data_IF_438606151242
#
_entry.id   IF_438606151242
#
_cell.length_a   1.000
_cell.length_b   1.000
_cell.length_c   1.000
_cell.angle_alpha   90.00
_cell.angle_beta   90.00
_cell.angle_gamma   90.00
#
_symmetry.space_group_name_H-M   'P 1'
#
loop_
_entity.id
_entity.type
_entity.pdbx_description
1 polymer ?
#
# COMPACT_ATOMS: atom_id res chain seq x y z
N UNK A 1 -21.95 14.02 6.15
CA UNK A 1 -20.66 13.51 4.78
C UNK A 1 -19.79 12.31 5.59
N UNK A 2 -19.80 11.46 4.53
CA UNK A 2 -18.88 10.60 4.97
C UNK A 2 -17.64 11.07 5.12
N UNK A 3 -16.78 11.06 6.40
CA UNK A 3 -15.19 11.14 6.69
C UNK A 3 -14.71 10.35 5.70
N UNK A 4 -13.69 11.04 4.86
CA UNK A 4 -13.06 9.99 4.28
C UNK A 4 -11.99 9.09 4.76
N UNK A 5 -12.04 8.09 4.66
CA UNK A 5 -11.52 7.12 5.61
C UNK A 5 -10.31 6.42 4.75
N UNK A 6 -10.01 6.77 3.75
CA UNK A 6 -8.64 6.37 2.93
C UNK A 6 -8.10 8.10 2.49
N UNK A 7 -6.64 8.01 2.75
CA UNK A 7 -5.65 9.09 2.60
C UNK A 7 -4.86 8.57 1.72
N UNK A 8 -4.88 9.37 0.79
CA UNK A 8 -3.54 9.10 -0.17
C UNK A 8 -2.84 10.34 0.12
N UNK A 9 -1.34 9.94 0.40
CA UNK A 9 -0.22 11.09 0.01
C UNK A 9 0.96 10.57 -0.28
N UNK A 10 1.76 11.61 -0.15
CA UNK A 10 3.51 11.55 -0.75
C UNK A 10 3.73 11.22 0.38
N UNK A 11 4.73 10.63 0.97
CA UNK A 11 5.37 10.48 2.18
C UNK A 11 6.56 9.91 2.00
N UNK A 12 7.89 10.18 2.78
CA UNK A 12 9.53 10.12 2.98
C UNK A 12 9.57 9.72 1.13
N UNK A 13 9.38 10.51 0.11
CA UNK A 13 9.26 9.65 -1.03
C UNK A 13 8.78 8.65 -1.69
N UNK A 14 7.67 8.25 -1.61
CA UNK A 14 6.80 6.90 -1.86
C UNK A 14 5.17 8.13 -1.87
N UNK A 15 4.49 7.39 -2.76
CA UNK A 15 2.73 7.76 -2.69
C UNK A 15 2.42 6.58 -2.44
N UNK A 16 1.32 6.90 -0.72
CA UNK A 16 1.38 6.02 0.01
C UNK A 16 -0.34 6.32 0.54
N UNK A 17 -0.95 4.92 1.04
CA UNK A 17 -1.91 5.14 1.15
C UNK A 17 -2.52 4.74 2.49
N UNK A 18 -3.73 5.58 3.58
CA UNK A 18 -3.18 5.46 4.74
C UNK A 18 -4.83 5.63 5.60
N UNK A 19 -5.39 6.07 6.49
CA UNK A 19 -6.14 6.39 7.44
C UNK A 19 -7.13 5.18 8.00
N UNK A 20 -8.20 5.11 8.93
CA UNK A 20 -8.62 4.83 9.54
C UNK A 20 -9.12 3.09 8.97
N UNK A 21 -9.91 3.20 7.91
CA UNK A 21 -10.02 2.20 7.09
C UNK A 21 -8.68 1.20 6.91
N UNK A 22 -7.71 1.19 6.38
CA UNK A 22 -6.39 1.00 6.54
C UNK A 22 -5.84 0.21 7.69
N UNK A 23 -6.33 0.90 8.46
CA UNK A 23 -5.54 0.63 10.03
C UNK A 23 -6.69 -0.56 10.15
N UNK A 24 -8.01 -0.69 9.89
CA UNK A 24 -9.00 -1.64 10.71
C UNK A 24 -8.86 -2.54 9.98
N UNK A 25 -8.28 -2.70 8.74
CA UNK A 25 -8.04 -4.20 7.95
C UNK A 25 -6.91 -4.62 8.64
N UNK A 26 -5.73 -3.89 9.15
CA UNK A 26 -4.48 -4.27 9.73
C UNK A 26 -5.18 -4.91 10.90
N UNK A 27 -5.54 -3.95 11.84
CA UNK A 27 -5.90 -4.34 13.14
C UNK A 27 -6.55 -5.54 13.40
N UNK A 28 -7.68 -5.70 11.98
CA UNK A 28 -8.85 -7.18 12.18
C UNK A 28 -8.03 -8.37 12.09
N UNK A 29 -7.07 -8.28 10.69
CA UNK A 29 -6.31 -9.53 11.07
C UNK A 29 -5.23 -9.66 12.00
N UNK A 30 -4.93 -8.70 12.18
CA UNK A 30 -3.45 -9.00 13.42
C UNK A 30 -4.23 -9.19 15.12
N UNK A 31 -5.22 -9.02 14.93
CA UNK A 31 -6.14 -9.20 16.11
C UNK A 31 -6.45 -11.20 16.15
N UNK A 32 -6.79 -11.33 14.72
CA UNK A 32 -7.39 -12.40 14.26
C UNK A 32 -6.27 -13.62 14.31
N UNK A 33 -4.97 -12.96 14.04
CA UNK A 33 -3.62 -13.89 13.86
C UNK A 33 -3.32 -14.03 15.13
N UNK A 34 -2.98 -13.31 16.44
CA UNK A 34 -2.29 -13.01 17.09
C UNK A 34 -0.94 -12.12 17.37
N UNK A 35 -1.18 -11.60 16.11
CA UNK A 35 -0.09 -10.63 15.93
C UNK A 35 0.51 -9.39 16.46
N UNK A 36 1.42 -8.93 17.46
CA UNK A 36 1.39 -7.85 18.28
C UNK A 36 1.44 -6.79 17.37
N UNK A 37 0.50 -6.29 17.90
CA UNK A 37 0.59 -4.67 17.66
C UNK A 37 1.50 -3.70 17.83
N UNK A 38 2.24 -3.25 17.21
CA UNK A 38 4.16 -2.89 17.57
C UNK A 38 4.46 -2.09 16.04
N UNK A 39 3.60 -1.65 15.33
CA UNK A 39 3.69 -0.53 14.55
C UNK A 39 4.75 0.64 14.76
N UNK A 40 6.12 0.84 14.70
CA UNK A 40 6.19 2.62 14.90
C UNK A 40 6.09 3.52 13.95
N UNK A 41 4.91 2.91 12.82
CA UNK A 41 4.54 4.02 11.95
C UNK A 41 3.56 3.31 11.56
N UNK A 42 2.24 4.53 11.32
CA UNK A 42 0.92 4.12 10.46
C UNK A 42 0.54 2.93 9.31
N UNK A 43 0.02 1.98 9.13
CA UNK A 43 0.00 1.33 8.23
C UNK A 43 -0.26 2.01 7.15
N UNK A 44 0.16 1.11 6.17
CA UNK A 44 -0.22 1.37 4.82
C UNK A 44 -0.06 1.22 3.76
N UNK A 45 -0.73 1.17 2.77
CA UNK A 45 -0.09 0.46 1.18
C UNK A 45 0.44 1.32 0.56
N UNK A 46 1.55 0.91 -0.11
CA UNK A 46 2.57 1.77 -1.36
C UNK A 46 2.01 1.63 -2.83
N UNK A 47 1.35 2.39 -3.29
CA UNK A 47 1.26 2.69 -4.73
C UNK A 47 2.02 3.22 -5.36
N UNK A 48 3.16 4.09 -5.12
CA UNK A 48 4.39 3.99 -5.61
C UNK A 48 5.63 4.54 -5.31
N UNK A 49 6.41 3.20 -5.33
CA UNK A 49 7.56 3.08 -4.81
C UNK A 49 8.46 4.50 -4.52
N UNK A 50 9.63 4.73 -3.73
CA UNK A 50 10.48 5.70 -4.06
C UNK A 50 11.36 5.97 -5.20
N UNK A 51 11.28 4.41 -5.76
CA UNK A 51 12.37 4.32 -6.87
C UNK A 51 11.21 4.53 -8.23
N UNK A 52 10.31 3.83 -8.04
CA UNK A 52 9.65 4.61 -9.36
C UNK A 52 9.28 6.02 -9.45
N UNK A 53 9.13 6.91 -8.01
CA UNK A 53 8.32 8.14 -7.93
C UNK A 53 9.72 8.68 -8.95
N UNK A 54 10.81 8.69 -8.47
CA UNK A 54 12.15 9.42 -8.75
C UNK A 54 12.57 8.96 -10.65
N UNK A 55 12.46 7.65 -10.58
CA UNK A 55 11.89 7.76 -12.04
C UNK A 55 11.07 8.21 -13.04
N UNK A 56 9.66 7.97 -12.39
CA UNK A 56 8.74 9.29 -13.45
C UNK A 56 9.21 10.83 -13.30
N UNK A 57 9.77 11.23 -12.34
CA UNK A 57 9.81 12.74 -12.14
C UNK A 57 11.34 13.22 -12.67
N UNK A 58 12.46 12.26 -12.83
CA UNK A 58 13.80 12.30 -13.24
C UNK A 58 13.37 12.29 -15.03
N UNK A 59 12.64 12.32 -15.52
CA UNK A 59 12.44 12.20 -17.11
C UNK A 59 11.72 13.78 -17.30
N UNK A 60 11.16 14.06 -16.21
CA UNK A 60 10.52 16.00 -16.61
C UNK A 60 8.80 15.40 -17.09
N UNK A 61 8.95 14.22 -17.08
CA UNK A 61 7.14 13.72 -17.81
C UNK A 61 6.22 14.21 -16.81
N UNK A 62 6.20 13.98 -15.28
CA UNK A 62 5.10 14.07 -14.42
C UNK A 62 5.71 15.75 -13.23
N UNK A 63 4.99 16.04 -13.01
CA UNK A 63 5.19 16.87 -11.64
C UNK A 63 4.60 16.28 -10.89
N UNK A 64 5.27 16.17 -9.41
CA UNK A 64 5.04 15.05 -8.12
C UNK A 64 3.51 15.20 -7.71
N UNK A 65 3.25 16.90 -7.83
CA UNK A 65 1.62 17.57 -7.99
C UNK A 65 0.56 16.76 -8.95
N UNK A 66 0.85 16.46 -10.04
CA UNK A 66 -0.34 16.16 -10.56
C UNK A 66 0.14 14.20 -10.53
N UNK A 67 1.10 13.41 -10.15
CA UNK A 67 0.44 12.41 -9.65
C UNK A 67 -0.33 12.43 -8.58
N UNK A 68 0.25 13.00 -7.53
CA UNK A 68 -0.51 13.02 -6.21
C UNK A 68 -2.40 13.36 -6.28
N UNK A 69 -2.65 14.50 -7.27
CA UNK A 69 -3.54 15.12 -7.59
C UNK A 69 -4.52 13.76 -8.39
N UNK A 70 -3.94 13.22 -9.00
CA UNK A 70 -4.31 12.03 -9.99
C UNK A 70 -4.93 11.07 -9.23
N UNK A 71 -3.78 10.39 -8.25
CA UNK A 71 -3.86 9.33 -7.25
C UNK A 71 -4.97 9.32 -6.33
N UNK A 72 -5.25 11.13 -6.25
CA UNK A 72 -6.43 11.31 -5.28
C UNK A 72 -7.48 10.63 -5.68
N UNK A 73 -7.67 10.57 -7.29
CA UNK A 73 -9.21 10.53 -7.91
C UNK A 73 -9.36 8.44 -7.69
N UNK A 74 -8.17 8.06 -7.50
CA UNK A 74 -8.22 6.23 -7.29
C UNK A 74 -9.53 5.80 -6.71
N UNK A 75 -10.46 4.79 -7.09
CA UNK A 75 -11.38 4.31 -6.55
C UNK A 75 -11.03 3.09 -5.44
N UNK A 76 -10.98 4.17 -4.40
CA UNK A 76 -11.09 3.55 -3.19
C UNK A 76 -12.15 2.78 -2.31
N UNK A 77 -13.01 2.56 -2.89
CA UNK A 77 -14.44 1.51 -2.44
C UNK A 77 -14.04 0.17 -2.59
N UNK A 78 -13.02 -0.48 -3.52
CA UNK A 78 -12.89 -2.09 -3.77
C UNK A 78 -11.65 -2.45 -3.60
N UNK A 79 -11.03 -1.89 -2.38
CA UNK A 79 -9.99 -2.51 -1.51
C UNK A 79 -10.45 -3.86 -0.62
N UNK A 80 -9.86 -4.81 -0.83
CA UNK A 80 -10.01 -6.24 -0.36
C UNK A 80 -8.84 -6.95 0.30
N UNK A 81 -8.63 -7.05 1.57
CA UNK A 81 -7.84 -8.16 2.12
C UNK A 81 -8.29 -9.42 1.58
N UNK A 82 -6.90 -10.45 1.29
CA UNK A 82 -7.13 -11.73 0.28
C UNK A 82 -6.39 -12.38 1.84
N UNK A 83 -5.70 -12.08 2.35
CA UNK A 83 -5.25 -13.25 3.40
C UNK A 83 -3.81 -12.90 4.17
N UNK A 84 -3.20 -13.30 5.25
CA UNK A 84 -2.24 -12.95 5.84
C UNK A 84 -1.00 -13.92 5.35
N UNK A 85 0.09 -13.10 4.65
CA UNK A 85 1.50 -13.98 4.50
C UNK A 85 2.54 -13.68 5.27
N UNK A 86 3.10 -14.37 5.02
CA UNK A 86 4.63 -14.50 6.23
C UNK A 86 4.49 -15.32 7.44
N UNK A 87 5.34 -14.85 8.42
CA UNK A 87 5.68 -15.62 9.66
C UNK A 87 5.04 -14.68 11.08
N UNK A 88 3.97 -14.75 11.66
CA UNK A 88 3.53 -13.79 12.49
C UNK A 88 4.54 -13.58 13.57
N UNK A 89 5.63 -14.38 13.91
CA UNK A 89 6.83 -13.98 14.57
C UNK A 89 8.41 -13.68 13.92
N UNK A 90 8.04 -13.42 12.47
CA UNK A 90 8.82 -13.02 11.58
C UNK A 90 8.47 -11.53 10.83
N UNK A 91 8.90 -11.63 9.34
CA UNK A 91 7.86 -11.00 8.58
C UNK A 91 6.79 -11.05 8.23
N UNK A 92 5.62 -10.30 8.62
CA UNK A 92 4.04 -10.28 7.64
C UNK A 92 3.53 -9.55 7.57
N UNK A 93 2.51 -9.91 6.66
CA UNK A 93 1.85 -8.72 5.48
C UNK A 93 0.19 -8.95 5.55
N UNK A 94 -0.56 -8.10 5.04
CA UNK A 94 -1.74 -8.86 4.63
C UNK A 94 -1.39 -8.21 2.64
N UNK A 95 -1.80 -9.26 2.26
CA UNK A 95 -2.43 -9.11 0.85
C UNK A 95 -3.35 -8.88 0.61
N UNK A 96 -3.25 -7.40 -0.05
CA UNK A 96 -4.51 -6.76 -0.82
C UNK A 96 -4.25 -6.80 -2.41
N UNK A 97 -5.79 -6.78 -3.02
CA UNK A 97 -6.39 -6.58 -4.00
C UNK A 97 -7.07 -5.89 -4.22
N UNK A 98 -6.47 -4.69 -4.96
CA UNK A 98 -7.07 -3.23 -5.86
C UNK A 98 -6.58 -2.69 -6.86
N UNK A 99 -7.44 -3.63 -8.33
CA UNK A 99 -7.14 -3.21 -9.37
C UNK A 99 -7.49 -1.50 -9.55
N UNK A 100 -8.14 -0.83 -8.86
CA UNK A 100 -8.12 0.40 -9.72
C UNK A 100 -6.69 1.07 -9.75
N UNK A 101 -5.78 0.71 -8.56
CA UNK A 101 -4.49 0.90 -8.15
C UNK A 101 -3.34 0.99 -9.69
N UNK A 102 -3.71 -0.42 -10.38
CA UNK A 102 -3.06 -1.08 -11.56
C UNK A 102 -3.31 -0.03 -12.67
N UNK A 103 -4.99 0.06 -12.69
CA UNK A 103 -5.29 0.87 -14.03
C UNK A 103 -4.26 2.17 -13.81
N UNK A 104 -4.42 2.93 -12.46
CA UNK A 104 -3.42 4.07 -12.37
C UNK A 104 -1.98 4.11 -12.61
N UNK A 105 -1.70 2.55 -12.43
CA UNK A 105 -0.18 2.44 -12.52
C UNK A 105 0.26 2.33 -14.35
N UNK A 106 -0.68 1.78 -14.65
CA UNK A 106 -0.18 1.79 -16.44
C UNK A 106 -0.53 3.21 -16.78
N UNK A 107 -1.38 4.05 -16.35
CA UNK A 107 -1.05 5.55 -17.22
C UNK A 107 0.14 6.18 -17.19
N UNK A 108 0.67 5.78 -16.54
CA UNK A 108 2.32 6.07 -15.93
C UNK A 108 3.42 5.63 -16.28
N UNK A 109 3.12 4.61 -17.27
CA UNK A 109 4.03 3.40 -17.72
C UNK A 109 4.44 2.45 -16.96
N UNK A 110 3.87 2.55 -15.44
CA UNK A 110 4.75 1.32 -14.02
C UNK A 110 3.99 0.15 -14.69
N UNK A 111 5.11 -0.87 -14.31
CA UNK A 111 4.32 -2.37 -14.12
C UNK A 111 3.37 -2.59 -13.22
N UNK A 112 2.48 -3.47 -13.44
CA UNK A 112 1.37 -4.33 -12.36
C UNK A 112 1.64 -4.58 -11.21
N UNK A 113 1.60 -4.52 -10.13
CA UNK A 113 2.28 -4.50 -8.76
C UNK A 113 0.99 -5.05 -8.14
N UNK A 114 1.43 -6.22 -6.98
CA UNK A 114 0.87 -7.17 -6.00
C UNK A 114 0.99 -6.22 -4.54
N UNK A 115 0.00 -5.62 -3.90
CA UNK A 115 -0.24 -5.00 -2.66
C UNK A 115 -0.28 -5.32 -1.56
N UNK A 116 0.37 -4.41 -0.84
CA UNK A 116 -0.01 -5.42 0.56
C UNK A 116 0.37 -4.46 1.65
N UNK A 117 -0.49 -4.62 2.56
CA UNK A 117 0.30 -3.79 3.87
C UNK A 117 1.18 -4.60 5.09
N UNK A 118 1.94 -4.10 5.36
CA UNK A 118 3.29 -4.96 6.61
C UNK A 118 2.90 -4.29 7.39
N UNK A 119 2.64 -5.32 8.33
CA UNK A 119 2.08 -5.51 9.63
C UNK A 119 3.39 -6.21 10.93
N UNK A 120 4.17 -5.94 10.59
CA UNK A 120 5.73 -6.40 11.27
C UNK A 120 6.63 -5.40 11.24
N UNK A 121 7.41 -4.87 12.72
CA UNK A 121 8.41 -3.72 12.13
C UNK A 121 9.08 -4.30 11.33
N UNK A 122 9.57 -5.62 11.58
CA UNK A 122 10.99 -6.05 10.71
C UNK A 122 10.07 -6.03 8.97
N UNK A 123 10.88 -5.28 7.90
CA UNK A 123 10.27 -5.24 6.82
C UNK A 123 11.76 -5.85 6.24
N UNK A 124 11.45 -7.19 5.21
CA UNK A 124 11.96 -7.73 4.17
C UNK A 124 11.71 -7.75 2.67
N UNK A 125 12.13 -6.79 1.70
CA UNK A 125 11.43 -6.43 0.68
C UNK A 125 12.50 -7.76 -0.18
N UNK A 126 12.61 -8.84 -0.19
CA UNK A 126 13.38 -9.81 -1.29
C UNK A 126 11.99 -10.96 -0.60
N UNK A 127 11.54 -11.01 0.30
CA UNK A 127 10.12 -11.92 0.34
C UNK A 127 8.95 -11.40 -1.05
N UNK A 128 8.53 -12.66 -1.32
CA UNK A 128 7.47 -12.40 -2.41
C UNK A 128 5.88 -11.95 -1.43
N UNK A 129 5.49 -10.63 -1.96
CA UNK A 129 4.64 -10.59 -0.75
C UNK A 129 3.35 -10.12 -1.76
N UNK A 130 3.12 -11.15 -2.69
CA UNK A 130 2.44 -11.30 -3.64
C UNK A 130 1.09 -12.75 -3.15
N UNK A 131 0.01 -12.74 -4.10
CA UNK A 131 -1.02 -13.80 -3.28
C UNK A 131 -0.39 -15.02 -3.70
N UNK A 132 0.97 -15.41 -4.33
CA UNK A 132 1.74 -16.69 -4.18
C UNK A 132 2.55 -17.08 -2.72
N UNK A 133 2.24 -15.93 -1.79
CA UNK A 133 2.38 -16.29 -0.66
C UNK A 133 1.50 -16.62 0.52
N UNK A 134 0.50 -16.65 -0.07
CA UNK A 134 -0.74 -17.72 0.66
C UNK A 134 -0.88 -19.00 0.76
#
# INVERSE_FOLDING_TARGET
MAENDIVIKHSRGYIGVFGPRIDDIANGVASAADIPNALSCPYHITLITKDELRQLTADLSNKIDDLYENATTIDTKHIYSLGLGGDPKGVCWIVIIWNAVNIFRRKYGLSFKQFHITLSNNDDHSLDKSLYSL
#
